data_IF_757974407528
#
_entry.id   IF_757974407528
#
_cell.length_a   1.000
_cell.length_b   1.000
_cell.length_c   1.000
_cell.angle_alpha   90.00
_cell.angle_beta   90.00
_cell.angle_gamma   90.00
#
_symmetry.space_group_name_H-M   'P 1'
#
loop_
_entity.id
_entity.type
_entity.pdbx_description
1 polymer ?
#
# COMPACT_ATOMS: atom_id res chain seq x y z
N UNK A 1 -3.40 -23.07 -6.07
CA UNK A 1 -3.63 -23.69 -4.41
C UNK A 1 -4.91 -25.14 -4.59
N UNK A 2 -4.04 -26.12 -3.81
CA UNK A 2 -5.09 -27.77 -4.10
C UNK A 2 -6.36 -27.73 -4.04
N UNK A 3 -6.97 -28.93 -3.61
CA UNK A 3 -8.28 -28.93 -3.05
C UNK A 3 -8.84 -28.17 -1.73
N UNK A 4 -7.89 -28.26 -1.50
CA UNK A 4 -8.08 -27.05 0.26
C UNK A 4 -8.22 -25.89 0.22
N UNK A 5 -8.20 -24.97 -1.16
CA UNK A 5 -8.02 -23.58 -1.22
C UNK A 5 -7.11 -22.92 -0.43
N UNK A 6 -7.62 -22.09 0.59
CA UNK A 6 -7.42 -20.90 1.08
C UNK A 6 -7.33 -21.90 2.53
N UNK A 7 -7.70 -22.72 2.90
CA UNK A 7 -8.14 -23.15 4.75
C UNK A 7 -6.86 -24.50 4.71
N UNK A 8 -5.98 -24.65 3.79
CA UNK A 8 -4.62 -25.30 3.95
C UNK A 8 -3.34 -24.28 4.17
N UNK A 9 -1.99 -25.05 3.34
CA UNK A 9 -1.22 -24.39 3.53
C UNK A 9 -1.05 -23.09 3.87
N UNK A 10 -1.95 -22.07 3.11
CA UNK A 10 -2.17 -21.01 2.38
C UNK A 10 -2.54 -19.90 3.59
N UNK A 11 -3.76 -20.03 4.48
CA UNK A 11 -4.10 -19.69 5.43
C UNK A 11 -2.74 -19.95 6.57
N UNK A 12 -2.18 -21.25 6.95
CA UNK A 12 -1.30 -21.63 8.23
C UNK A 12 0.10 -20.27 8.21
N UNK A 13 0.24 -20.51 6.79
CA UNK A 13 2.00 -20.00 6.25
C UNK A 13 1.31 -18.26 6.41
N UNK A 14 0.29 -17.87 6.37
CA UNK A 14 -0.23 -16.16 6.66
C UNK A 14 -0.41 -16.09 7.95
N UNK A 15 -0.74 -17.08 8.88
CA UNK A 15 -1.11 -17.08 10.19
C UNK A 15 0.26 -16.37 10.86
N UNK A 16 1.60 -18.06 10.24
CA UNK A 16 2.76 -18.02 10.87
C UNK A 16 3.06 -16.98 10.40
N UNK A 17 3.62 -16.41 9.29
CA UNK A 17 3.80 -14.89 8.92
C UNK A 17 3.03 -13.76 9.72
N UNK A 18 2.42 -13.52 10.15
CA UNK A 18 1.65 -12.30 10.58
C UNK A 18 2.02 -12.49 12.10
N UNK A 19 1.86 -13.87 13.09
CA UNK A 19 3.12 -13.71 14.06
C UNK A 19 4.28 -13.20 14.03
N UNK A 20 5.05 -13.58 13.36
CA UNK A 20 6.53 -13.14 13.08
C UNK A 20 6.51 -11.04 13.02
N UNK A 21 5.81 -11.13 12.36
CA UNK A 21 5.89 -9.54 11.53
C UNK A 21 5.10 -9.08 12.73
N UNK A 22 4.25 -9.30 13.79
CA UNK A 22 3.70 -8.35 14.73
C UNK A 22 4.44 -8.61 16.29
N UNK A 23 5.20 -9.89 16.31
CA UNK A 23 6.34 -10.09 17.09
C UNK A 23 7.63 -8.71 17.21
N UNK A 24 8.04 -9.01 15.65
CA UNK A 24 8.64 -7.83 15.17
C UNK A 24 8.39 -6.76 14.65
N UNK A 25 7.49 -5.55 15.62
CA UNK A 25 6.50 -4.70 14.88
C UNK A 25 7.57 -3.52 15.60
N UNK A 26 8.12 -3.38 16.22
CA UNK A 26 9.10 -1.90 16.40
C UNK A 26 10.04 -2.06 15.66
N UNK A 27 11.28 -3.34 15.48
CA UNK A 27 12.00 -2.86 13.98
C UNK A 27 11.20 -2.79 12.48
N UNK A 28 9.91 -3.35 12.29
CA UNK A 28 9.28 -2.97 11.56
C UNK A 28 8.80 -1.39 10.90
N UNK A 29 8.24 -1.02 12.38
CA UNK A 29 7.81 0.38 12.46
C UNK A 29 9.33 1.48 12.55
N UNK A 30 10.63 1.33 12.80
CA UNK A 30 11.61 2.16 12.82
C UNK A 30 12.34 2.13 11.44
N UNK A 31 11.99 0.75 10.74
CA UNK A 31 12.73 0.88 9.26
C UNK A 31 12.08 1.56 8.69
N UNK A 32 10.61 1.69 8.27
CA UNK A 32 9.47 2.71 7.62
C UNK A 32 9.78 3.81 8.01
N UNK A 33 10.00 4.05 9.38
CA UNK A 33 9.80 5.70 9.82
C UNK A 33 11.50 6.32 9.43
N UNK A 34 12.65 5.94 9.04
CA UNK A 34 13.62 5.91 8.13
C UNK A 34 13.64 5.97 7.34
N UNK A 35 12.62 5.57 6.13
CA UNK A 35 12.56 5.21 4.76
C UNK A 35 11.13 6.55 4.85
N UNK A 36 10.21 7.14 5.85
CA UNK A 36 9.54 8.14 5.75
C UNK A 36 10.43 9.35 5.66
N UNK A 37 11.23 9.24 6.33
CA UNK A 37 11.69 10.76 6.52
C UNK A 37 13.25 11.27 5.40
N UNK A 38 13.20 10.03 4.38
CA UNK A 38 14.17 10.36 3.22
C UNK A 38 13.61 11.40 2.38
N UNK A 39 14.67 12.75 2.18
CA UNK A 39 13.93 13.81 1.58
C UNK A 39 14.09 13.61 0.24
N UNK A 40 14.90 12.70 -0.30
CA UNK A 40 14.98 12.06 -1.67
C UNK A 40 13.99 11.17 -2.08
N UNK A 41 13.01 10.83 -1.55
CA UNK A 41 11.71 9.99 -2.00
C UNK A 41 10.42 10.90 -2.09
N UNK A 42 9.60 10.71 -3.15
CA UNK A 42 8.42 11.11 -3.24
C UNK A 42 7.54 9.97 -3.09
N UNK A 43 7.24 9.51 -1.75
CA UNK A 43 6.34 9.10 -1.47
C UNK A 43 4.74 9.60 -1.69
N UNK A 44 4.61 10.72 -2.33
CA UNK A 44 3.18 11.19 -2.76
C UNK A 44 2.49 10.85 -3.82
N UNK A 45 1.35 10.47 -4.02
CA UNK A 45 1.08 10.20 -5.09
C UNK A 45 0.18 11.69 -5.66
N UNK A 46 0.73 12.65 -6.91
CA UNK A 46 0.12 13.82 -6.85
C UNK A 46 -0.99 13.10 -8.05
N UNK A 47 -1.98 13.71 -8.19
CA UNK A 47 -3.17 13.64 -9.28
C UNK A 47 -2.59 13.21 -10.73
N UNK A 48 -2.29 14.22 -11.25
CA UNK A 48 -1.50 14.54 -12.60
C UNK A 48 -0.84 13.13 -12.63
N UNK A 49 0.33 12.57 -11.45
CA UNK A 49 1.00 11.62 -12.14
C UNK A 49 -0.07 9.91 -11.99
N UNK A 50 -1.02 10.13 -11.31
CA UNK A 50 -1.52 9.05 -10.70
C UNK A 50 -2.66 9.28 -11.97
N UNK A 51 -2.88 10.39 -12.70
CA UNK A 51 -3.66 10.28 -14.43
C UNK A 51 -2.91 9.42 -15.05
N UNK A 52 -1.53 10.07 -15.49
CA UNK A 52 -0.97 9.61 -16.49
C UNK A 52 -0.04 8.05 -16.11
N UNK A 53 -0.27 7.38 -15.06
CA UNK A 53 -0.03 6.06 -14.76
C UNK A 53 -1.31 5.53 -15.07
N UNK A 54 -2.60 5.80 -15.28
CA UNK A 54 -3.62 4.99 -15.08
C UNK A 54 -3.97 5.04 -16.69
N UNK A 55 -3.60 6.12 -17.58
CA UNK A 55 -3.82 6.52 -19.26
C UNK A 55 -2.85 5.82 -20.06
N UNK A 56 -1.66 4.58 -19.37
CA UNK A 56 -0.90 4.16 -20.33
C UNK A 56 -1.41 3.36 -21.19
N UNK A 57 -1.56 3.21 -22.61
CA UNK A 57 -2.61 2.59 -23.22
C UNK A 57 -1.68 0.77 -23.41
N UNK A 58 -2.41 0.12 -23.44
CA UNK A 58 -1.92 -1.45 -23.63
C UNK A 58 -0.79 -1.80 -25.06
N UNK A 59 -0.32 -0.81 -25.45
CA UNK A 59 0.81 -1.03 -26.56
C UNK A 59 2.53 -0.93 -25.66
N UNK A 60 2.62 -2.67 -25.84
CA UNK A 60 4.21 -3.11 -25.94
C UNK A 60 5.13 -1.82 -27.20
N UNK A 61 5.49 -0.69 -26.90
CA UNK A 61 6.70 -0.57 -27.82
C UNK A 61 7.43 0.65 -27.31
N UNK A 62 8.85 0.64 -27.84
CA UNK A 62 9.52 0.96 -26.98
C UNK A 62 9.79 2.59 -26.72
N UNK A 63 10.58 3.14 -25.90
CA UNK A 63 11.40 4.25 -26.09
C UNK A 63 11.29 5.25 -25.27
N UNK A 64 12.37 6.01 -24.74
CA UNK A 64 12.36 7.21 -24.34
C UNK A 64 11.68 8.27 -22.93
N UNK A 65 12.69 7.70 -21.78
CA UNK A 65 12.36 8.93 -20.33
C UNK A 65 12.85 10.31 -21.34
N UNK A 66 11.90 10.93 -20.97
CA UNK A 66 12.09 12.43 -20.58
C UNK A 66 10.55 13.43 -20.51
N UNK A 67 10.20 13.78 -19.92
CA UNK A 67 9.70 15.24 -19.55
C UNK A 67 10.17 16.63 -19.12
N UNK A 68 11.22 17.09 -19.82
CA UNK A 68 11.74 18.42 -19.28
C UNK A 68 10.39 19.35 -19.46
N UNK A 69 9.34 19.25 -18.22
CA UNK A 69 8.28 20.10 -18.14
C UNK A 69 8.74 21.56 -17.33
N UNK A 70 9.09 22.42 -17.83
CA UNK A 70 9.05 24.07 -17.50
C UNK A 70 8.96 24.34 -16.12
N UNK A 71 10.19 24.13 -15.59
CA UNK A 71 10.42 24.55 -13.98
C UNK A 71 9.81 25.67 -13.48
N UNK A 72 8.83 26.38 -13.93
CA UNK A 72 8.81 27.66 -13.81
C UNK A 72 7.34 28.32 -13.24
N UNK A 73 6.69 27.60 -12.63
CA UNK A 73 5.66 28.74 -11.53
C UNK A 73 5.69 27.29 -10.35
N UNK A 74 6.36 27.39 -9.86
CA UNK A 74 6.41 26.58 -8.10
C UNK A 74 7.11 27.56 -7.29
N UNK A 75 7.29 28.93 -6.68
CA UNK A 75 7.42 29.61 -6.14
C UNK A 75 6.83 29.95 -4.80
N UNK A 76 5.17 29.31 -4.56
CA UNK A 76 3.95 29.10 -3.98
C UNK A 76 4.62 27.86 -2.89
N UNK A 77 4.64 27.97 -1.56
CA UNK A 77 5.21 27.27 -0.48
C UNK A 77 5.56 25.96 -0.63
N UNK A 78 6.78 25.86 -0.73
CA UNK A 78 7.64 25.05 -0.03
C UNK A 78 7.34 24.53 1.49
N UNK A 79 7.00 25.29 2.41
CA UNK A 79 5.88 25.19 3.70
C UNK A 79 4.59 24.44 3.77
N UNK A 80 4.12 24.60 2.62
CA UNK A 80 3.08 23.76 2.85
C UNK A 80 3.18 22.67 2.13
N UNK A 81 4.14 22.51 1.31
CA UNK A 81 4.42 21.13 0.77
C UNK A 81 5.08 19.94 1.83
N UNK A 82 6.19 20.68 2.49
CA UNK A 82 6.63 20.13 3.75
C UNK A 82 5.40 19.83 4.59
N UNK A 83 4.96 20.54 4.97
CA UNK A 83 3.79 20.33 6.21
C UNK A 83 2.48 19.30 5.18
N UNK A 84 2.62 19.12 4.66
CA UNK A 84 1.12 18.22 3.94
C UNK A 84 2.04 16.75 3.96
N UNK A 85 3.17 16.70 3.28
CA UNK A 85 4.05 15.39 3.33
C UNK A 85 4.21 14.80 4.76
N UNK A 86 4.55 15.53 5.61
CA UNK A 86 4.64 15.28 6.92
C UNK A 86 4.01 14.72 8.04
N UNK A 87 2.15 15.14 7.27
CA UNK A 87 1.02 14.82 7.53
C UNK A 87 0.68 13.09 6.96
N UNK A 88 1.26 13.18 5.93
CA UNK A 88 0.69 11.82 5.09
C UNK A 88 1.93 10.97 5.69
N UNK A 89 2.61 11.18 5.94
CA UNK A 89 3.89 9.77 6.32
C UNK A 89 3.66 9.80 7.86
N UNK A 90 2.62 10.25 8.88
CA UNK A 90 2.26 10.05 10.05
C UNK A 90 1.07 9.36 10.01
N UNK A 91 0.34 9.57 8.93
CA UNK A 91 -1.00 8.54 9.01
C UNK A 91 -0.61 7.53 8.12
N UNK A 92 0.59 7.80 7.29
CA UNK A 92 0.88 6.08 6.69
C UNK A 92 1.47 5.03 7.70
N UNK A 93 2.18 5.76 8.50
CA UNK A 93 2.78 5.31 10.18
C UNK A 93 1.83 4.88 10.99
N UNK A 94 0.82 5.90 11.66
CA UNK A 94 -0.13 5.73 12.47
C UNK A 94 -0.82 4.09 11.87
N UNK A 95 -1.22 4.24 10.39
CA UNK A 95 -2.28 3.07 9.62
C UNK A 95 -0.98 1.53 10.17
N UNK A 96 0.25 1.55 9.41
CA UNK A 96 0.65 0.42 9.55
C UNK A 96 0.79 -0.25 11.39
N UNK A 97 1.42 0.71 11.99
CA UNK A 97 1.24 0.45 13.58
C UNK A 97 -0.23 -0.38 14.08
N UNK A 98 -0.74 0.29 13.82
CA UNK A 98 -3.07 -0.27 13.41
C UNK A 98 -2.73 -1.98 12.95
N UNK A 99 -1.94 -1.87 11.84
CA UNK A 99 -2.21 -3.04 10.91
C UNK A 99 -0.85 -4.26 11.53
N UNK A 100 -0.04 -3.73 12.36
CA UNK A 100 0.35 -4.62 13.07
C UNK A 100 0.39 -4.72 14.87
N UNK A 101 -0.40 -4.55 15.13
CA UNK A 101 -1.21 -4.75 16.11
C UNK A 101 -2.39 -5.46 16.07
N UNK A 102 -2.59 -5.78 14.88
CA UNK A 102 -3.99 -6.51 14.62
C UNK A 102 -5.40 -5.44 14.52
N UNK A 103 -5.15 -4.29 14.50
CA UNK A 103 -6.44 -3.12 14.67
C UNK A 103 -7.02 -2.94 13.40
N UNK A 104 -8.45 -3.48 13.00
CA UNK A 104 -8.86 -3.30 11.69
C UNK A 104 -10.51 -2.69 12.19
N UNK A 105 -10.74 -1.32 11.45
CA UNK A 105 -11.64 -0.60 11.84
C UNK A 105 -12.21 -0.40 12.88
N UNK A 106 -11.23 -0.19 13.82
CA UNK A 106 -10.71 0.03 15.34
C UNK A 106 -11.31 -1.40 16.49
N UNK A 107 -11.26 -2.41 16.12
CA UNK A 107 -11.23 -3.50 16.49
C UNK A 107 -9.61 -4.24 17.12
N UNK A 108 -9.54 -4.80 17.95
CA UNK A 108 -8.44 -5.57 17.93
C UNK A 108 -8.76 -6.56 17.51
N UNK A 109 -7.99 -7.78 16.70
CA UNK A 109 -8.25 -9.10 16.19
C UNK A 109 -6.67 -9.64 16.40
N UNK A 110 -7.29 -11.34 16.57
CA UNK A 110 -6.05 -12.23 17.18
C UNK A 110 -5.74 -12.41 15.27
N UNK A 111 -4.43 -12.94 15.61
CA UNK A 111 -3.38 -13.31 14.10
C UNK A 111 -4.28 -13.88 13.08
N UNK A 112 -5.49 -15.12 13.69
CA UNK A 112 -6.26 -16.06 13.02
C UNK A 112 -7.40 -15.25 12.42
N UNK A 113 -8.07 -13.88 13.48
CA UNK A 113 -8.54 -13.30 12.90
C UNK A 113 -8.50 -12.36 11.95
N UNK A 114 -7.39 -11.91 12.31
CA UNK A 114 -6.90 -10.97 11.56
C UNK A 114 -6.82 -11.42 9.76
N UNK A 115 -5.77 -12.90 9.64
CA UNK A 115 -5.61 -13.64 8.51
C UNK A 115 -6.95 -13.93 7.65
N UNK A 116 -8.10 -14.32 8.62
CA UNK A 116 -9.31 -14.33 7.85
C UNK A 116 -10.05 -13.48 7.25
N UNK A 117 -10.02 -12.11 7.94
CA UNK A 117 -10.55 -10.74 7.82
C UNK A 117 -10.00 -10.34 5.90
N UNK A 118 -8.04 -10.64 6.13
CA UNK A 118 -7.72 -10.11 4.94
C UNK A 118 -7.77 -11.17 3.70
N UNK A 119 -7.91 -12.65 4.12
CA UNK A 119 -8.66 -13.14 3.51
C UNK A 119 -10.17 -12.99 2.35
N UNK A 120 -10.82 -12.94 3.44
CA UNK A 120 -12.12 -13.15 2.54
C UNK A 120 -12.52 -11.45 2.07
N UNK A 121 -11.88 -10.46 2.56
CA UNK A 121 -11.63 -9.53 1.84
C UNK A 121 -11.59 -9.39 0.36
N UNK A 122 -10.44 -10.21 0.65
CA UNK A 122 -9.22 -10.42 -1.25
C UNK A 122 -10.18 -11.29 -1.85
N UNK A 123 -11.21 -12.03 -1.49
CA UNK A 123 -12.37 -12.84 -1.90
C UNK A 123 -13.03 -12.02 -2.31
N UNK A 124 -13.76 -11.00 -1.87
CA UNK A 124 -15.25 -10.73 -1.64
C UNK A 124 -15.18 -10.07 -3.39
N UNK A 125 -16.41 -10.61 -4.17
CA UNK A 125 -16.59 -10.19 -5.50
C UNK A 125 -17.29 -9.39 -5.50
N UNK A 126 -17.51 -8.30 -4.76
CA UNK A 126 -17.93 -6.97 -4.25
C UNK A 126 -16.38 -5.82 -4.42
N UNK A 127 -15.83 -6.05 -3.49
CA UNK A 127 -14.36 -5.37 -3.91
C UNK A 127 -13.59 -6.31 -5.30
N UNK A 128 -13.94 -7.36 -5.70
CA UNK A 128 -12.97 -7.83 -6.88
C UNK A 128 -13.37 -6.97 -8.31
N UNK A 129 -14.72 -7.06 -8.17
CA UNK A 129 -15.56 -6.14 -9.13
C UNK A 129 -15.26 -4.65 -9.75
N UNK A 130 -14.63 -3.87 -8.46
CA UNK A 130 -14.45 -2.59 -8.90
C UNK A 130 -12.90 -2.24 -8.65
N UNK A 131 -12.52 -3.64 -8.71
CA UNK A 131 -11.00 -3.03 -9.52
C UNK A 131 -10.38 -2.71 -10.82
N UNK A 132 -9.75 -2.44 -11.00
CA UNK A 132 -9.26 -1.78 -12.34
C UNK A 132 -8.80 -3.07 -13.04
N UNK A 133 -9.29 -2.82 -14.55
CA UNK A 133 -9.44 -3.98 -15.47
C UNK A 133 -8.21 -4.59 -15.71
N UNK A 134 -7.17 -4.00 -15.96
CA UNK A 134 -5.98 -4.71 -15.85
C UNK A 134 -5.02 -5.45 -14.68
N UNK A 135 -5.77 -5.38 -14.01
CA UNK A 135 -5.61 -6.05 -12.64
C UNK A 135 -6.36 -7.98 -12.96
N UNK A 136 -7.01 -8.06 -13.30
CA UNK A 136 -7.35 -9.01 -14.27
C UNK A 136 -7.76 -10.10 -13.19
N UNK A 137 -9.15 -9.23 -11.95
CA UNK A 137 -9.76 -9.78 -11.13
C UNK A 137 -10.69 -11.05 -10.95
N UNK A 138 -10.79 -11.65 -12.44
CA UNK A 138 -11.68 -12.90 -12.83
C UNK A 138 -10.27 -14.22 -12.78
N UNK A 139 -9.57 -14.14 -12.97
CA UNK A 139 -8.22 -15.21 -13.18
C UNK A 139 -7.96 -15.68 -11.72
#
# INVERSE_FOLDING_TARGET
MGITGVEGVFRRCCEKTMEVMRNSKETLLTIVEVLLYDPLFDWTMNPLKALYLQQRPDDESELHSTPNADDQECKRNLSDIDQSFNKVAERVLMRLQEKLKGVEEGTVLSVGGQVNLLIQQAMDPKNLSRLFPGWKAWV
#
